data_IF_977994814992
#
_entry.id   IF_977994814992
#
_cell.length_a   1.000
_cell.length_b   1.000
_cell.length_c   1.000
_cell.angle_alpha   90.00
_cell.angle_beta   90.00
_cell.angle_gamma   90.00
#
_symmetry.space_group_name_H-M   'P 1'
#
loop_
_entity.id
_entity.type
_entity.pdbx_description
1 polymer ?
#
# COMPACT_ATOMS: atom_id res chain seq x y z
N UNK A 1 13.31 -1.94 40.07
CA UNK A 1 12.79 -0.51 40.16
C UNK A 1 13.53 0.25 39.83
N UNK A 2 14.35 0.85 39.58
CA UNK A 2 15.09 1.99 39.05
C UNK A 2 15.01 2.06 37.47
N UNK A 3 15.40 0.61 36.75
CA UNK A 3 15.89 0.29 35.62
C UNK A 3 14.14 0.36 35.10
N UNK A 4 13.26 -0.28 35.89
CA UNK A 4 11.60 -0.04 35.54
C UNK A 4 11.18 1.49 35.28
N UNK A 5 11.75 2.05 36.52
CA UNK A 5 11.44 3.50 36.17
C UNK A 5 12.25 4.48 34.88
N UNK A 6 13.40 4.33 34.73
CA UNK A 6 14.00 4.59 33.52
C UNK A 6 13.06 4.24 32.28
N UNK A 7 13.04 2.66 32.13
CA UNK A 7 12.04 2.63 31.18
C UNK A 7 10.84 2.95 30.72
N UNK A 8 10.14 3.23 31.82
CA UNK A 8 8.48 4.39 31.74
C UNK A 8 8.89 5.78 31.51
N UNK A 9 10.07 6.61 32.09
CA UNK A 9 10.31 7.49 31.45
C UNK A 9 11.21 7.59 29.82
N UNK A 10 11.94 6.54 29.72
CA UNK A 10 11.78 6.98 27.99
C UNK A 10 10.59 6.51 27.08
N UNK A 11 9.36 5.97 27.88
CA UNK A 11 8.33 5.78 26.87
C UNK A 11 7.76 6.86 26.74
N UNK A 12 7.85 7.57 28.40
CA UNK A 12 7.41 9.23 28.27
C UNK A 12 7.80 10.45 27.57
N UNK A 13 9.04 10.45 27.36
CA UNK A 13 9.67 11.45 26.64
C UNK A 13 10.28 11.22 25.72
N UNK A 14 10.64 9.76 24.88
CA UNK A 14 10.76 9.32 23.59
C UNK A 14 10.15 10.64 22.79
N UNK A 15 10.87 11.72 21.89
CA UNK A 15 10.21 12.66 20.91
C UNK A 15 9.79 11.75 19.59
N UNK A 16 8.25 11.96 19.77
CA UNK A 16 7.60 11.21 18.74
C UNK A 16 8.34 10.45 18.19
N UNK A 17 7.55 9.09 18.02
CA UNK A 17 8.25 7.92 17.47
C UNK A 17 8.38 8.03 16.12
N UNK A 18 9.51 8.42 15.65
CA UNK A 18 9.84 8.25 13.91
C UNK A 18 8.87 7.67 13.36
N UNK A 19 7.81 8.28 12.93
CA UNK A 19 6.90 7.75 11.98
C UNK A 19 7.45 6.22 10.86
N UNK A 20 7.42 5.58 11.17
CA UNK A 20 7.64 4.51 10.19
C UNK A 20 7.02 4.97 8.63
N UNK A 21 8.40 4.29 7.68
CA UNK A 21 8.98 5.16 6.48
C UNK A 21 9.42 4.10 5.59
N UNK A 22 8.65 3.37 4.36
CA UNK A 22 9.49 2.90 3.90
C UNK A 22 9.36 3.38 2.07
N UNK A 23 10.58 2.45 1.42
CA UNK A 23 10.20 2.54 0.20
C UNK A 23 9.59 2.06 -1.07
N UNK A 24 8.85 2.77 -1.57
CA UNK A 24 7.77 2.05 -2.47
C UNK A 24 7.91 2.06 -4.33
N UNK A 25 8.12 1.12 -4.80
CA UNK A 25 8.04 0.83 -6.09
C UNK A 25 7.31 1.46 -6.51
N UNK A 26 6.87 2.82 -7.77
CA UNK A 26 5.50 2.98 -8.49
C UNK A 26 5.25 2.14 -9.52
N UNK A 27 4.29 1.45 -9.61
CA UNK A 27 3.89 1.17 -11.44
C UNK A 27 3.08 1.47 -12.04
N UNK A 28 1.92 2.31 -11.56
CA UNK A 28 0.80 2.99 -12.11
C UNK A 28 0.82 4.11 -11.60
N UNK A 29 1.09 5.35 -12.63
CA UNK A 29 0.96 6.55 -12.20
C UNK A 29 -0.80 6.98 -12.18
N UNK A 30 -0.78 7.98 -11.02
CA UNK A 30 -2.39 9.11 -11.24
C UNK A 30 -2.35 9.08 -12.15
N UNK A 31 -3.85 8.95 -12.10
CA UNK A 31 -4.71 9.12 -13.42
C UNK A 31 -4.51 8.17 -14.64
N UNK A 32 -3.89 7.27 -14.57
CA UNK A 32 -3.81 6.50 -15.35
C UNK A 32 -4.90 5.09 -15.82
N UNK A 33 -4.74 5.06 -17.08
CA UNK A 33 -6.03 3.81 -17.11
C UNK A 33 -5.40 2.72 -17.51
N UNK A 34 -3.92 2.25 -17.88
CA UNK A 34 -3.20 1.53 -18.36
C UNK A 34 -2.93 1.26 -16.82
N UNK A 35 -2.96 -0.50 -16.95
CA UNK A 35 -2.35 -1.10 -15.65
C UNK A 35 -0.42 -1.50 -15.88
N UNK A 36 0.30 -1.41 -15.84
CA UNK A 36 1.40 -1.92 -15.59
C UNK A 36 1.83 -2.95 -14.42
N UNK A 37 2.43 -3.80 -15.09
CA UNK A 37 3.00 -4.52 -14.03
C UNK A 37 4.78 -4.70 -14.20
N UNK A 38 5.64 -4.89 -13.05
CA UNK A 38 6.85 -5.22 -13.13
C UNK A 38 7.51 -6.83 -13.99
N UNK A 39 7.67 -6.66 -14.45
CA UNK A 39 8.25 -8.42 -15.09
C UNK A 39 9.56 -8.64 -14.75
N UNK A 40 9.85 -9.19 -13.84
CA UNK A 40 11.45 -9.82 -12.83
C UNK A 40 12.13 -10.54 -14.25
N UNK A 41 11.68 -11.50 -15.10
CA UNK A 41 12.29 -12.38 -15.49
C UNK A 41 12.81 -11.50 -17.02
N UNK A 42 12.13 -10.23 -17.37
CA UNK A 42 12.63 -9.60 -18.57
C UNK A 42 13.31 -8.49 -17.94
N UNK A 43 13.17 -8.11 -17.11
CA UNK A 43 13.37 -6.57 -16.31
C UNK A 43 12.72 -5.58 -17.01
N UNK A 44 11.66 -5.54 -17.59
CA UNK A 44 11.28 -4.66 -17.88
C UNK A 44 9.80 -4.44 -17.41
N UNK A 45 9.11 -3.30 -17.93
CA UNK A 45 7.85 -2.67 -17.19
C UNK A 45 6.92 -3.64 -18.63
N UNK A 46 5.79 -4.20 -18.27
CA UNK A 46 4.73 -4.67 -19.14
C UNK A 46 3.33 -4.12 -18.62
N UNK A 47 2.50 -3.72 -20.09
CA UNK A 47 1.27 -3.15 -20.43
C UNK A 47 0.46 -4.78 -19.86
N UNK A 48 -0.28 -4.56 -18.72
CA UNK A 48 -1.01 -5.65 -18.11
C UNK A 48 -2.26 -5.68 -19.05
N UNK A 49 -2.50 -4.73 -18.80
CA UNK A 49 -4.40 -4.10 -19.53
C UNK A 49 -4.49 -2.71 -19.32
N UNK A 50 -5.38 -2.25 -19.91
CA UNK A 50 -6.12 -1.07 -20.32
C UNK A 50 -7.78 -1.23 -19.41
N UNK A 51 -7.74 -0.35 -18.63
CA UNK A 51 -9.23 -0.48 -17.81
C UNK A 51 -10.18 -0.65 -18.86
N UNK A 52 -11.08 -1.88 -18.74
CA UNK A 52 -12.20 -1.77 -19.40
C UNK A 52 -13.35 -0.93 -19.04
N UNK A 53 -13.15 0.49 -18.73
CA UNK A 53 -14.03 0.58 -17.26
C UNK A 53 -13.87 2.36 -18.01
N UNK A 54 -14.62 2.85 -17.28
CA UNK A 54 -14.30 4.78 -17.10
C UNK A 54 -13.66 5.05 -16.08
N UNK A 55 -13.20 4.37 -14.98
CA UNK A 55 -12.10 4.31 -14.12
C UNK A 55 -10.52 4.76 -14.68
N UNK A 56 -10.41 5.41 -14.14
CA UNK A 56 -8.48 5.87 -14.21
C UNK A 56 -7.95 5.48 -12.69
N UNK A 57 -6.85 5.26 -12.39
CA UNK A 57 -6.38 4.69 -10.60
C UNK A 57 -6.47 6.23 -10.43
N UNK A 58 -7.02 6.47 -9.06
CA UNK A 58 -7.15 8.14 -8.69
C UNK A 58 -5.90 8.61 -7.98
N UNK A 59 -4.75 7.79 -7.24
CA UNK A 59 -3.62 7.81 -6.93
C UNK A 59 -2.69 6.98 -7.90
N UNK A 60 -1.62 7.06 -7.42
CA UNK A 60 0.05 6.51 -7.99
C UNK A 60 -0.45 4.99 -6.75
N UNK A 61 0.02 3.96 -7.69
CA UNK A 61 -0.02 2.50 -7.17
C UNK A 61 1.05 1.80 -7.29
N UNK A 62 1.86 0.98 -6.68
CA UNK A 62 3.05 -0.03 -6.53
C UNK A 62 2.78 -0.65 -5.41
N UNK A 63 4.48 -1.15 -4.91
CA UNK A 63 4.17 -2.01 -4.08
C UNK A 63 5.62 -2.13 -3.03
N UNK A 64 5.65 -2.42 -2.40
CA UNK A 64 6.62 -3.04 -1.23
C UNK A 64 7.70 -4.05 -1.29
N UNK A 65 8.69 -3.70 -2.11
CA UNK A 65 9.84 -4.49 -2.31
C UNK A 65 9.65 -5.29 -0.76
N UNK A 66 10.11 -6.50 -1.38
CA UNK A 66 10.69 -8.01 -0.11
C UNK A 66 9.70 -8.08 0.83
N UNK A 67 8.06 -8.08 0.41
CA UNK A 67 7.11 -8.32 0.76
C UNK A 67 6.57 -9.21 0.29
N UNK A 68 5.36 -10.57 0.88
CA UNK A 68 4.40 -11.28 -0.14
C UNK A 68 3.35 -11.34 0.85
N UNK A 69 2.25 -10.59 -0.31
CA UNK A 69 0.73 -10.61 0.60
C UNK A 69 0.24 -12.00 -0.14
N UNK A 70 -1.19 -12.28 0.56
CA UNK A 70 -1.34 -13.49 0.92
C UNK A 70 -1.91 -14.34 -0.42
N UNK A 71 -1.87 -13.72 -1.75
CA UNK A 71 -1.94 -13.99 -3.10
C UNK A 71 -0.68 -14.31 -3.71
N UNK A 72 0.33 -14.52 -2.61
CA UNK A 72 1.92 -14.47 -3.71
C UNK A 72 2.21 -13.42 -4.20
N UNK A 73 1.85 -12.19 -4.46
CA UNK A 73 2.11 -11.15 -4.79
C UNK A 73 2.69 -9.82 -3.50
N UNK A 74 3.78 -9.11 -4.25
CA UNK A 74 4.22 -8.02 -3.42
C UNK A 74 3.07 -7.28 -2.32
N UNK A 75 3.11 -6.76 -1.55
CA UNK A 75 2.46 -5.80 -0.93
C UNK A 75 2.13 -4.70 -1.97
N UNK A 76 0.87 -4.07 -1.85
CA UNK A 76 0.44 -3.18 -2.75
C UNK A 76 0.47 -1.77 -1.91
N UNK A 77 0.74 -0.73 -2.53
CA UNK A 77 0.51 0.67 -1.70
C UNK A 77 -0.54 1.60 -2.90
N UNK A 78 -1.08 2.25 -2.41
CA UNK A 78 -1.72 3.24 -3.07
C UNK A 78 -0.62 4.84 -2.26
N UNK A 79 0.07 5.44 -3.14
CA UNK A 79 0.74 6.38 -3.22
C UNK A 79 -0.26 7.63 -3.08
N UNK A 80 -0.24 8.33 -2.05
CA UNK A 80 -1.68 9.80 -2.43
C UNK A 80 -1.04 10.91 -2.44
N UNK A 81 -0.53 10.92 -4.04
CA UNK A 81 0.44 11.77 -4.03
C UNK A 81 -0.55 13.06 -5.22
N UNK A 82 -0.91 14.02 -5.40
CA UNK A 82 -1.59 14.54 -5.97
C UNK A 82 -0.90 14.80 -7.74
N UNK A 83 0.57 14.72 -7.92
CA UNK A 83 1.55 13.99 -8.59
C UNK A 83 1.56 12.97 -9.47
N UNK A 84 1.12 12.72 -10.73
CA UNK A 84 1.34 11.83 -11.08
C UNK A 84 3.08 11.04 -10.85
N UNK A 85 3.31 10.23 -10.56
CA UNK A 85 5.14 9.73 -10.82
C UNK A 85 5.00 8.34 -11.88
N UNK A 86 6.55 8.87 -12.17
CA UNK A 86 6.82 8.01 -13.53
C UNK A 86 6.92 6.49 -12.88
N UNK A 87 6.48 5.47 -14.05
CA UNK A 87 6.84 3.97 -13.10
C UNK A 87 8.17 3.61 -13.36
N UNK A 88 8.40 2.61 -12.12
CA UNK A 88 9.85 2.20 -11.49
C UNK A 88 10.56 3.21 -10.80
N UNK A 89 9.66 4.25 -10.42
CA UNK A 89 10.17 5.35 -9.86
C UNK A 89 10.14 4.67 -8.01
N UNK A 90 11.42 4.87 -7.33
CA UNK A 90 11.41 4.90 -5.82
C UNK A 90 10.71 5.88 -5.17
N UNK A 91 9.87 6.05 -4.30
CA UNK A 91 9.60 7.02 -3.50
C UNK A 91 9.75 6.68 -2.33
N UNK A 92 9.88 7.26 -1.15
CA UNK A 92 9.72 7.19 0.31
C UNK A 92 8.36 7.52 0.74
N UNK A 93 7.82 6.91 1.50
CA UNK A 93 6.66 7.19 2.08
C UNK A 93 6.06 6.45 3.21
N UNK A 94 5.47 7.28 3.95
CA UNK A 94 4.92 6.78 5.27
C UNK A 94 3.56 6.58 5.30
N UNK A 95 3.03 5.46 5.75
CA UNK A 95 1.92 4.32 5.87
C UNK A 95 0.66 5.69 6.96
N UNK A 96 -0.35 5.67 6.63
CA UNK A 96 -1.14 6.53 7.37
C UNK A 96 -2.80 5.46 8.04
N UNK A 97 -2.87 4.82 6.72
CA UNK A 97 -3.55 3.26 6.87
C UNK A 97 -3.98 2.48 6.49
N UNK A 98 -4.92 1.66 6.00
CA UNK A 98 -5.23 0.22 4.85
C UNK A 98 -6.87 0.86 4.63
N UNK A 99 -6.80 0.13 3.27
CA UNK A 99 -8.11 -0.03 2.67
C UNK A 99 -8.03 -1.41 2.57
N UNK A 100 -8.88 -2.30 3.76
CA UNK A 100 -9.42 -4.18 3.40
C UNK A 100 -10.33 -4.10 2.39
N UNK A 101 -9.73 -4.96 1.69
CA UNK A 101 -10.94 -5.24 0.01
C UNK A 101 -10.46 -7.24 -0.13
N UNK A 102 -11.18 -7.54 -0.43
CA UNK A 102 -11.42 -8.72 -1.17
C UNK A 102 -11.49 -8.73 -2.48
N UNK A 103 -10.73 -9.63 -3.57
CA UNK A 103 -11.61 -9.77 -4.71
C UNK A 103 -10.79 -11.29 -5.04
N UNK A 104 -11.90 -11.38 -6.37
CA UNK A 104 -11.42 -13.18 -6.60
C UNK A 104 -12.70 -13.15 -7.66
N UNK A 105 -12.79 -14.41 -8.03
CA UNK A 105 -13.87 -14.80 -9.48
C UNK A 105 -15.38 -15.10 -9.03
N UNK A 106 -15.89 -15.12 -7.67
CA UNK A 106 -16.55 -15.11 -7.08
C UNK A 106 -16.79 -15.03 -5.96
N UNK A 107 -18.55 -15.03 -5.57
CA UNK A 107 -18.19 -15.01 -3.84
C UNK A 107 -17.48 -15.89 -3.33
N UNK A 108 -17.92 -16.88 -3.78
CA UNK A 108 -17.03 -18.09 -2.58
C UNK A 108 -15.50 -18.30 -2.88
N UNK A 109 -14.67 -17.77 -3.82
CA UNK A 109 -13.37 -17.58 -3.48
C UNK A 109 -12.97 -16.26 -3.86
N UNK A 110 -13.30 -15.21 -2.90
CA UNK A 110 -12.64 -14.03 -2.34
C UNK A 110 -11.39 -14.01 -1.98
N UNK A 111 -10.53 -13.60 -2.05
CA UNK A 111 -9.15 -13.69 -1.37
C UNK A 111 -8.81 -12.22 -0.81
N UNK A 112 -7.97 -11.69 0.16
CA UNK A 112 -7.61 -10.84 0.90
C UNK A 112 -6.72 -10.26 0.13
N UNK A 113 -6.91 -8.99 -0.36
CA UNK A 113 -6.56 -8.12 -1.32
C UNK A 113 -6.12 -6.45 -0.61
N UNK A 114 -5.20 -6.50 0.89
CA UNK A 114 -5.69 -5.29 1.39
C UNK A 114 -4.60 -4.42 0.20
N UNK A 115 -4.79 -2.89 0.60
CA UNK A 115 -3.86 -1.99 0.32
C UNK A 115 -3.55 -1.00 1.09
N UNK A 116 -2.06 -0.81 1.34
CA UNK A 116 -1.82 0.40 2.18
C UNK A 116 -1.90 1.64 1.93
N UNK A 117 -2.37 2.60 2.19
CA UNK A 117 -2.68 3.70 2.06
C UNK A 117 -1.51 4.67 2.58
N UNK A 118 -0.56 5.61 1.73
CA UNK A 118 0.59 5.75 2.14
C UNK A 118 0.59 7.47 1.57
N UNK A 119 1.88 8.74 2.20
CA UNK A 119 1.53 9.93 1.50
C UNK A 119 3.68 9.61 1.57
N UNK A 120 3.47 10.55 0.85
CA UNK A 120 5.14 10.93 0.18
C UNK A 120 5.66 11.39 2.27
N UNK A 121 7.06 11.34 2.24
CA UNK A 121 7.38 12.01 3.19
C UNK A 121 7.72 13.64 3.23
N UNK A 122 7.72 13.85 4.60
CA UNK A 122 8.36 15.49 4.24
C UNK A 122 9.57 15.79 3.82
N UNK A 123 10.63 14.95 2.96
CA UNK A 123 11.63 15.44 2.00
C UNK A 123 11.12 15.15 1.26
N UNK A 124 10.45 14.57 0.60
CA UNK A 124 9.68 14.40 -0.72
C UNK A 124 8.39 14.94 -1.19
N UNK A 125 7.53 15.50 0.15
CA UNK A 125 6.46 16.56 -0.35
C UNK A 125 6.16 17.42 0.80
N UNK A 126 6.62 18.54 1.01
CA UNK A 126 6.14 19.11 2.38
C UNK A 126 4.75 19.52 2.26
N UNK A 127 3.83 18.95 1.24
CA UNK A 127 2.30 19.31 1.51
C UNK A 127 1.83 18.25 2.78
N UNK A 128 2.67 17.34 2.35
CA UNK A 128 1.42 16.29 3.67
C UNK A 128 1.99 15.93 5.00
N UNK A 129 2.91 17.31 5.24
CA UNK A 129 3.67 17.12 6.82
C UNK A 129 2.96 16.71 7.88
N UNK A 130 1.47 17.01 7.38
CA UNK A 130 0.46 16.89 8.61
C UNK A 130 -0.47 15.75 8.27
N UNK A 131 0.08 15.04 8.02
CA UNK A 131 -0.99 13.84 7.46
C UNK A 131 -0.34 12.76 8.02
N UNK A 132 -0.81 12.01 8.98
CA UNK A 132 -0.40 11.40 10.05
C UNK A 132 -1.18 9.92 10.24
N UNK A 133 -2.29 10.04 9.96
CA UNK A 133 -3.65 9.02 10.21
C UNK A 133 -4.65 8.84 9.41
N UNK A 134 -5.22 7.83 9.13
CA UNK A 134 -6.78 7.49 8.45
C UNK A 134 -7.48 8.77 8.09
N UNK A 135 -7.18 9.71 9.74
CA UNK A 135 -8.13 10.33 10.26
C UNK A 135 -7.64 11.51 9.12
N UNK A 136 -6.92 11.70 9.31
CA UNK A 136 -6.49 13.22 8.61
C UNK A 136 -6.34 13.18 6.93
N UNK A 137 -7.03 11.95 6.28
CA UNK A 137 -7.50 11.67 4.68
C UNK A 137 -8.97 12.59 4.62
N UNK A 138 -8.82 13.23 3.62
CA UNK A 138 -9.98 14.26 3.23
C UNK A 138 -11.43 12.73 3.03
N UNK A 139 -12.50 13.13 3.42
CA UNK A 139 -13.69 12.65 3.73
C UNK A 139 -13.51 11.87 1.82
N UNK A 140 -13.71 12.63 1.18
CA UNK A 140 -13.99 12.85 -0.47
C UNK A 140 -12.98 11.61 -0.92
N UNK A 141 -11.15 11.14 -0.76
CA UNK A 141 -10.50 10.46 -1.11
C UNK A 141 -10.81 9.54 -0.69
N UNK A 142 -11.23 9.12 0.78
CA UNK A 142 -11.81 8.06 1.08
C UNK A 142 -13.22 7.72 0.07
N UNK A 143 -13.81 8.08 0.16
CA UNK A 143 -15.16 8.27 -0.98
C UNK A 143 -14.52 7.65 -2.16
N UNK A 144 -14.06 8.23 -3.22
CA UNK A 144 -13.19 8.22 -4.32
C UNK A 144 -12.33 6.55 -4.33
N UNK A 145 -11.57 6.21 -3.43
CA UNK A 145 -10.26 5.20 -2.92
C UNK A 145 -11.52 4.21 -3.46
N UNK A 146 -12.87 4.37 -1.68
CA UNK A 146 -13.47 3.41 -1.65
C UNK A 146 -14.63 2.70 -3.34
N UNK A 147 -15.05 3.63 -3.98
CA UNK A 147 -15.73 3.55 -5.42
C UNK A 147 -14.73 3.11 -5.96
N UNK A 148 -13.44 3.61 -6.81
CA UNK A 148 -12.54 2.92 -7.33
C UNK A 148 -12.36 1.25 -7.63
N UNK A 149 -11.66 1.17 -6.01
CA UNK A 149 -11.77 -0.40 -5.56
C UNK A 149 -12.83 -1.47 -5.78
N UNK A 150 -14.23 -0.89 -5.46
CA UNK A 150 -15.39 -1.33 -5.48
C UNK A 150 -15.64 -1.86 -7.32
N UNK A 151 -15.23 -0.56 -7.86
CA UNK A 151 -16.14 -0.75 -8.83
C UNK A 151 -14.91 -1.04 -10.48
N UNK A 152 -13.68 -0.71 -10.32
CA UNK A 152 -12.79 -0.94 -11.61
C UNK A 152 -12.39 -2.16 -12.34
N UNK A 153 -12.67 -3.01 -11.22
CA UNK A 153 -12.68 -4.43 -12.39
C UNK A 153 -13.95 -5.19 -12.60
N UNK A 154 -15.60 -4.73 -12.30
CA UNK A 154 -16.59 -5.14 -12.68
C UNK A 154 -16.87 -5.62 -14.15
N UNK A 155 -16.05 -5.28 -15.53
CA UNK A 155 -15.86 -5.42 -16.82
C UNK A 155 -15.12 -6.46 -16.68
N UNK A 156 -14.77 -7.28 -15.80
CA UNK A 156 -13.29 -8.04 -15.91
C UNK A 156 -13.56 -9.35 -15.37
N UNK A 157 -14.43 -9.73 -15.27
CA UNK A 157 -15.03 -11.20 -14.08
C UNK A 157 -14.68 -11.49 -13.46
N UNK A 158 -14.42 -10.05 -12.29
CA UNK A 158 -14.15 -10.43 -10.84
C UNK A 158 -15.22 -9.54 -10.08
N UNK A 159 -15.26 -10.33 -9.31
CA UNK A 159 -15.70 -9.50 -7.59
C UNK A 159 -14.70 -8.98 -6.81
N UNK A 160 -14.64 -7.34 -6.96
CA UNK A 160 -14.18 -7.19 -5.72
C UNK A 160 -15.39 -6.52 -4.67
N UNK A 161 -14.73 -6.43 -3.16
CA UNK A 161 -15.65 -6.26 -1.92
C UNK A 161 -14.37 -5.31 -1.35
N UNK A 162 -15.11 -4.04 -1.13
CA UNK A 162 -14.00 -2.98 0.20
C UNK A 162 -14.83 -2.91 1.09
N UNK A 163 -14.01 -4.07 2.73
CA UNK A 163 -14.86 -3.88 3.69
C UNK A 163 -14.67 -2.46 4.77
N UNK A 164 -13.91 -1.89 4.24
CA UNK A 164 -13.58 -0.07 4.57
C UNK A 164 -12.21 -0.12 5.16
N UNK A 165 -11.79 0.82 5.72
CA UNK A 165 -10.67 1.02 6.23
C UNK A 165 -10.03 1.15 7.55
N UNK A 166 -8.57 0.58 7.79
CA UNK A 166 -7.91 0.68 8.66
C UNK A 166 -7.36 1.82 9.27
N UNK A 167 -6.60 1.23 10.64
CA UNK A 167 -5.44 3.03 11.25
C UNK A 167 -4.35 2.81 10.64
N UNK A 168 -3.54 3.20 11.32
CA UNK A 168 -1.87 3.07 10.92
C UNK A 168 -0.88 2.23 11.53
N UNK A 169 -2.03 1.25 12.87
CA UNK A 169 -1.19 0.08 13.39
C UNK A 169 -1.45 -1.09 12.67
N UNK A 170 -3.13 -0.67 12.01
CA UNK A 170 -3.57 -2.00 11.04
C UNK A 170 -2.24 -2.33 9.69
N UNK A 171 -1.94 -0.88 9.18
CA UNK A 171 -1.24 -1.15 7.85
C UNK A 171 0.35 -1.41 8.06
N UNK A 172 1.12 -0.95 9.20
CA UNK A 172 2.41 -1.46 10.42
C UNK A 172 2.37 -2.83 10.38
N UNK A 173 1.04 -3.30 10.90
CA UNK A 173 0.96 -5.03 11.46
C UNK A 173 1.02 -5.69 10.08
N UNK A 174 0.67 -5.52 8.71
CA UNK A 174 0.35 -6.12 7.98
C UNK A 174 1.68 -6.09 6.85
N UNK A 175 2.42 -5.04 6.63
CA UNK A 175 3.72 -5.01 6.41
C UNK A 175 4.61 -5.84 6.78
N UNK A 176 4.63 -5.59 8.04
CA UNK A 176 5.92 -6.69 9.12
C UNK A 176 5.38 -8.29 8.77
N UNK A 177 4.07 -8.50 8.84
CA UNK A 177 3.22 -9.61 7.98
C UNK A 177 4.08 -9.92 6.90
N UNK A 178 3.73 -9.21 5.82
CA UNK A 178 4.07 -9.39 4.61
C UNK A 178 5.79 -9.61 4.21
N UNK A 179 6.21 -8.83 4.97
CA UNK A 179 8.21 -9.20 4.86
C UNK A 179 8.39 -9.98 5.70
N UNK A 180 7.62 -10.88 6.62
CA UNK A 180 7.86 -12.08 7.27
C UNK A 180 7.77 -13.13 6.45
N UNK A 181 6.54 -13.09 5.71
CA UNK A 181 6.25 -14.05 4.51
C UNK A 181 7.19 -14.32 3.77
N UNK A 182 7.41 -13.47 3.27
CA UNK A 182 8.55 -12.90 2.52
C UNK A 182 10.01 -13.68 2.87
N UNK A 183 10.36 -13.05 3.64
CA UNK A 183 11.71 -14.14 4.23
C UNK A 183 11.64 -15.65 4.74
N UNK A 184 10.47 -16.00 4.93
CA UNK A 184 9.91 -17.55 4.98
C UNK A 184 9.64 -18.38 4.01
N UNK A 185 9.21 -17.52 3.03
CA UNK A 185 9.41 -18.08 1.75
C UNK A 185 11.05 -18.38 0.73
N UNK A 186 11.82 -18.09 1.21
CA UNK A 186 12.84 -17.96 0.56
C UNK A 186 13.65 -19.47 1.11
N UNK A 187 14.26 -19.89 0.02
CA UNK A 187 15.07 -21.36 0.38
C UNK A 187 15.98 -21.04 1.42
N UNK A 188 16.13 -21.76 2.25
CA UNK A 188 17.36 -21.85 3.58
C UNK A 188 18.68 -22.40 2.73
N UNK A 189 19.59 -21.88 1.73
CA UNK A 189 20.47 -22.21 1.48
C UNK A 189 21.22 -23.03 2.78
N UNK A 190 21.03 -24.23 3.34
CA UNK A 190 22.09 -24.92 4.10
C UNK A 190 23.49 -24.98 4.17
N UNK A 191 24.37 -23.81 4.42
CA UNK A 191 25.85 -24.23 4.04
C UNK A 191 26.43 -25.30 4.55
#
# INVERSE_FOLDING_TARGET
MILDKIKIIYKLYSPMSELYEFDTIVEIPKDSKVKYEFCCESNKIRVDRILPSAYNYPYNYGYVENTTAEDGDSLDVVVMSDQPIFPMSVIRVKPVGILYMRDGKDIDHLERDPKILAYPVYSVDRRYKNINSINDIPELDKIILKDFFTNYKNNENKITIVDGFGDYNDAINIIEESKKCFLDSKPVYKK
#
